data_IF_075788411090
#
_entry.id   IF_075788411090
#
_cell.length_a   1.000
_cell.length_b   1.000
_cell.length_c   1.000
_cell.angle_alpha   90.00
_cell.angle_beta   90.00
_cell.angle_gamma   90.00
#
_symmetry.space_group_name_H-M   'P 1'
#
loop_
_entity.id
_entity.type
_entity.pdbx_description
1 polymer ?
#
# COMPACT_ATOMS: atom_id res chain seq x y z
N UNK A 1 85.05 77.17 68.36
CA UNK A 1 84.57 77.10 67.54
C UNK A 1 84.33 76.47 66.32
N UNK A 2 85.71 75.99 65.90
CA UNK A 2 86.09 75.36 65.05
C UNK A 2 85.33 74.00 65.05
N UNK A 3 85.57 72.94 65.99
CA UNK A 3 85.08 71.90 66.06
C UNK A 3 83.59 71.60 65.62
N UNK A 4 82.71 72.62 66.06
CA UNK A 4 81.19 72.95 65.69
C UNK A 4 81.07 72.91 65.00
N UNK A 5 81.86 73.60 63.48
CA UNK A 5 81.65 73.25 62.28
C UNK A 5 81.94 72.13 61.29
N UNK A 6 83.20 71.54 62.24
CA UNK A 6 83.04 69.72 61.60
C UNK A 6 82.70 69.01 61.84
N UNK A 7 81.70 68.58 62.91
CA UNK A 7 80.41 67.78 63.21
C UNK A 7 79.42 68.21 62.23
N UNK A 8 79.12 69.34 62.00
CA UNK A 8 78.26 69.93 61.08
C UNK A 8 78.23 69.26 59.45
N UNK A 9 79.75 69.62 59.14
CA UNK A 9 79.81 69.45 57.68
C UNK A 9 80.11 67.56 57.48
N UNK A 10 80.50 67.06 58.83
CA UNK A 10 80.35 65.31 58.95
C UNK A 10 78.64 65.19 59.02
N UNK A 11 77.59 65.51 59.75
CA UNK A 11 76.35 65.54 59.81
C UNK A 11 76.08 65.35 58.23
N UNK A 12 76.66 66.71 57.57
CA UNK A 12 75.86 66.97 56.20
C UNK A 12 75.96 66.50 54.99
N UNK A 13 77.63 65.22 55.22
CA UNK A 13 78.03 64.60 54.22
C UNK A 13 77.34 63.26 54.12
N UNK A 14 77.17 62.60 55.77
CA UNK A 14 76.12 61.34 56.23
C UNK A 14 74.65 61.38 55.36
N UNK A 15 74.33 62.33 55.50
CA UNK A 15 73.10 62.70 55.08
C UNK A 15 72.74 62.96 53.79
N UNK A 16 73.74 63.40 53.17
CA UNK A 16 74.32 63.19 51.44
C UNK A 16 74.03 61.79 50.90
N UNK A 17 75.35 61.03 51.84
CA UNK A 17 75.52 59.85 51.61
C UNK A 17 74.19 58.86 51.76
N UNK A 18 73.30 58.74 52.78
CA UNK A 18 72.77 57.85 53.10
C UNK A 18 71.46 58.52 52.13
N UNK A 19 70.99 59.83 51.56
CA UNK A 19 70.45 60.05 50.78
C UNK A 19 70.20 59.82 49.32
N UNK A 20 71.70 59.65 48.91
CA UNK A 20 72.11 58.76 47.49
C UNK A 20 72.25 57.34 48.05
N UNK A 21 72.32 56.93 49.12
CA UNK A 21 71.78 55.23 49.12
C UNK A 21 70.44 54.92 48.68
N UNK A 22 70.30 56.04 49.17
CA UNK A 22 68.30 55.90 49.56
C UNK A 22 68.30 55.37 48.42
N UNK A 23 68.23 56.46 47.17
CA UNK A 23 68.03 56.45 45.70
C UNK A 23 68.70 55.51 44.91
N UNK A 24 69.91 54.96 45.06
CA UNK A 24 70.63 53.57 44.57
C UNK A 24 69.57 52.81 45.07
N UNK A 25 68.99 52.46 46.18
CA UNK A 25 67.90 51.63 46.95
C UNK A 25 66.91 51.45 46.14
N UNK A 26 65.91 52.67 45.82
CA UNK A 26 64.50 53.17 45.51
C UNK A 26 64.85 52.72 43.93
N UNK A 27 65.89 53.01 43.17
CA UNK A 27 65.83 52.67 41.62
C UNK A 27 66.14 51.12 41.40
N UNK A 28 67.09 50.76 42.39
CA UNK A 28 67.38 49.01 41.78
C UNK A 28 66.06 48.33 42.62
N UNK A 29 65.18 48.52 43.66
CA UNK A 29 63.94 48.84 44.04
C UNK A 29 62.68 48.58 42.66
N UNK A 30 62.69 49.37 42.32
CA UNK A 30 62.47 49.97 41.14
C UNK A 30 62.01 48.92 40.11
N UNK A 31 63.85 48.72 39.84
CA UNK A 31 64.05 47.92 38.53
C UNK A 31 62.93 46.32 38.59
N UNK A 32 63.79 45.89 40.09
CA UNK A 32 63.18 44.25 40.52
C UNK A 32 61.46 44.43 40.17
N UNK A 33 60.72 45.75 40.65
CA UNK A 33 59.52 45.66 40.21
C UNK A 33 58.83 45.38 39.05
N UNK A 34 59.74 46.12 37.96
CA UNK A 34 59.70 46.50 36.48
C UNK A 34 59.93 44.82 36.27
N UNK A 35 61.55 44.32 36.56
CA UNK A 35 61.13 42.79 36.02
C UNK A 35 60.02 41.66 36.64
N UNK A 36 59.34 42.02 37.78
CA UNK A 36 58.54 41.33 38.37
C UNK A 36 57.24 41.27 37.41
N UNK A 37 56.89 42.50 36.88
CA UNK A 37 55.30 42.78 36.34
C UNK A 37 55.61 41.91 35.01
N UNK A 38 56.74 42.08 34.24
CA UNK A 38 57.28 41.29 33.01
C UNK A 38 56.74 39.82 33.07
N UNK A 39 57.36 39.39 34.25
CA UNK A 39 57.59 37.95 34.48
C UNK A 39 56.23 37.82 34.69
N UNK A 40 55.74 38.42 35.39
CA UNK A 40 54.33 38.09 36.10
C UNK A 40 53.16 38.22 34.43
N UNK A 41 53.72 39.17 33.63
CA UNK A 41 52.83 39.58 32.33
C UNK A 41 53.07 37.99 31.40
N UNK A 42 54.57 37.68 31.14
CA UNK A 42 54.64 36.47 30.48
C UNK A 42 54.15 35.46 31.10
N UNK A 43 54.01 34.91 32.28
CA UNK A 43 53.66 33.68 32.72
C UNK A 43 51.93 33.93 32.47
N UNK A 44 51.60 34.74 32.82
CA UNK A 44 50.03 34.97 32.63
C UNK A 44 49.39 34.22 30.88
N UNK A 45 50.46 34.72 30.28
CA UNK A 45 50.04 34.93 28.30
C UNK A 45 50.41 33.32 28.28
N UNK A 46 51.36 32.60 28.85
CA UNK A 46 51.56 31.30 29.10
C UNK A 46 50.71 30.51 29.51
N UNK A 47 50.00 30.81 30.59
CA UNK A 47 48.65 30.13 31.38
C UNK A 47 47.57 30.18 30.30
N UNK A 48 47.65 31.42 29.22
CA UNK A 48 46.24 31.57 28.37
C UNK A 48 46.49 30.06 26.91
N UNK A 49 47.72 30.13 27.31
CA UNK A 49 47.98 29.28 25.83
C UNK A 49 47.80 27.59 26.22
N UNK A 50 48.40 27.47 27.75
CA UNK A 50 47.73 25.91 28.07
C UNK A 50 46.64 25.88 27.97
N UNK A 51 45.74 26.87 28.57
CA UNK A 51 43.90 26.57 28.27
C UNK A 51 43.58 26.34 27.46
N UNK A 52 44.54 27.39 26.33
CA UNK A 52 43.60 26.90 24.72
C UNK A 52 44.34 25.70 24.33
N UNK A 53 45.24 24.83 24.58
CA UNK A 53 45.44 23.39 24.25
C UNK A 53 44.80 22.46 25.14
N UNK A 54 44.10 22.73 26.23
CA UNK A 54 43.20 22.05 26.88
C UNK A 54 41.83 22.04 26.10
N UNK A 55 41.12 22.75 25.67
CA UNK A 55 40.36 23.07 25.08
C UNK A 55 40.57 22.74 23.58
N UNK A 56 41.38 22.02 22.74
CA UNK A 56 41.66 21.72 21.63
C UNK A 56 41.37 20.31 21.78
N UNK A 57 42.36 19.78 23.14
CA UNK A 57 42.27 18.30 23.18
C UNK A 57 41.40 17.92 23.81
N UNK A 58 40.20 18.63 24.31
CA UNK A 58 38.79 18.42 24.46
C UNK A 58 38.17 18.28 23.64
N UNK A 59 38.25 19.39 21.61
CA UNK A 59 37.56 18.93 20.52
C UNK A 59 38.35 17.91 20.09
N UNK A 60 39.26 17.42 19.95
CA UNK A 60 39.87 16.13 19.51
C UNK A 60 39.56 15.14 19.59
N UNK A 61 38.97 14.92 21.23
CA UNK A 61 38.56 13.60 22.24
C UNK A 61 36.67 13.50 21.59
N UNK A 62 36.35 14.70 21.52
CA UNK A 62 34.65 14.70 20.75
C UNK A 62 34.65 14.03 19.54
N UNK A 63 35.58 14.81 19.02
CA UNK A 63 35.44 14.65 16.97
C UNK A 63 36.38 12.85 17.19
N UNK A 64 36.98 12.54 18.11
CA UNK A 64 37.04 11.03 17.57
C UNK A 64 36.29 10.02 18.48
N UNK A 65 35.33 10.70 19.73
CA UNK A 65 34.15 10.00 19.75
C UNK A 65 33.33 9.94 18.33
N UNK A 66 32.93 11.01 18.08
CA UNK A 66 31.99 11.22 16.91
C UNK A 66 32.22 10.21 16.03
N UNK A 67 33.29 10.48 15.40
CA UNK A 67 34.27 9.64 14.53
C UNK A 67 34.16 7.91 14.82
N UNK A 68 33.93 7.67 16.16
CA UNK A 68 34.16 6.36 16.30
C UNK A 68 32.70 5.68 16.22
N UNK A 69 31.81 6.85 16.31
CA UNK A 69 30.06 6.24 16.51
C UNK A 69 30.08 6.60 14.71
N UNK A 70 30.68 7.22 14.09
CA UNK A 70 30.26 7.57 12.96
C UNK A 70 30.02 5.71 11.84
N UNK A 71 31.91 5.31 12.42
CA UNK A 71 32.44 3.92 11.79
C UNK A 71 31.17 2.79 12.52
N UNK A 72 30.62 2.72 13.81
CA UNK A 72 29.66 1.73 13.91
C UNK A 72 28.24 2.21 13.65
N UNK A 73 27.81 3.12 13.31
CA UNK A 73 27.02 3.66 12.60
C UNK A 73 27.13 2.88 11.00
N UNK A 74 28.21 3.07 10.22
CA UNK A 74 28.33 2.72 8.96
C UNK A 74 28.43 1.07 8.39
N UNK A 75 28.77 0.68 9.60
CA UNK A 75 28.89 -0.98 9.76
C UNK A 75 27.34 -1.74 10.36
N UNK A 76 26.62 -0.80 11.24
CA UNK A 76 25.33 -1.14 10.80
C UNK A 76 24.94 -0.92 9.71
N UNK A 77 25.07 -0.07 8.64
CA UNK A 77 23.95 0.37 7.90
C UNK A 77 24.82 -1.01 6.45
N UNK A 78 25.79 -1.39 6.57
CA UNK A 78 26.52 -2.32 5.77
C UNK A 78 26.01 -3.53 5.99
N UNK A 79 25.83 -3.88 6.94
CA UNK A 79 24.98 -5.38 7.59
C UNK A 79 23.24 -5.19 6.94
N UNK A 80 22.77 -4.36 7.55
CA UNK A 80 21.45 -4.10 6.94
C UNK A 80 21.35 -4.25 5.45
N UNK A 81 21.76 -3.55 4.80
CA UNK A 81 22.42 -3.62 3.56
C UNK A 81 22.49 -4.92 2.53
N UNK A 82 23.29 -5.58 3.38
CA UNK A 82 23.68 -7.05 2.70
C UNK A 82 22.13 -7.81 3.52
N UNK A 83 21.52 -7.81 4.33
CA UNK A 83 20.74 -8.41 4.68
C UNK A 83 19.23 -8.10 3.82
N UNK A 84 18.97 -7.05 3.33
CA UNK A 84 18.35 -6.75 2.12
C UNK A 84 18.39 -7.38 1.05
N UNK A 85 19.98 -7.38 0.67
CA UNK A 85 20.32 -8.14 -0.65
C UNK A 85 19.69 -9.47 -0.47
N UNK A 86 20.16 -10.24 0.18
CA UNK A 86 19.33 -11.68 0.61
C UNK A 86 18.09 -12.00 0.34
N UNK A 87 17.11 -11.03 0.81
CA UNK A 87 15.69 -10.75 0.83
C UNK A 87 15.22 -10.87 -0.37
N UNK A 88 15.57 -9.98 -1.28
CA UNK A 88 15.79 -9.40 -2.17
C UNK A 88 15.53 -10.97 -3.34
N UNK A 89 17.08 -11.28 -3.21
CA UNK A 89 17.68 -12.86 -3.64
C UNK A 89 16.27 -14.02 -3.61
N UNK A 90 15.62 -14.02 -2.25
CA UNK A 90 14.85 -14.95 -1.94
C UNK A 90 13.79 -15.04 -2.22
N UNK A 91 13.19 -13.40 -2.42
CA UNK A 91 11.66 -13.21 -3.97
C UNK A 91 11.50 -13.49 -4.84
N UNK A 92 12.93 -12.91 -5.41
CA UNK A 92 13.22 -13.15 -6.44
C UNK A 92 13.01 -15.17 -7.02
N UNK A 93 13.76 -15.50 -6.45
CA UNK A 93 13.98 -17.12 -6.37
C UNK A 93 12.10 -17.91 -6.23
N UNK A 94 11.48 -17.11 -5.07
CA UNK A 94 10.25 -17.15 -5.35
C UNK A 94 9.09 -16.86 -6.96
N UNK A 95 9.92 -15.72 -6.94
CA UNK A 95 8.81 -15.51 -8.31
C UNK A 95 9.22 -16.35 -9.36
N UNK A 96 9.88 -16.87 -9.27
CA UNK A 96 10.83 -17.76 -10.36
C UNK A 96 9.74 -19.17 -10.22
N UNK A 97 9.80 -19.42 -9.13
CA UNK A 97 9.34 -20.69 -9.08
C UNK A 97 7.85 -20.58 -9.42
N UNK A 98 6.94 -19.28 -9.19
CA UNK A 98 5.56 -19.11 -9.54
C UNK A 98 5.39 -18.68 -11.01
N UNK A 99 6.35 -18.09 -11.74
CA UNK A 99 6.43 -18.64 -12.62
C UNK A 99 6.55 -19.76 -13.75
N UNK A 100 7.25 -20.46 -13.07
CA UNK A 100 6.86 -21.98 -13.46
C UNK A 100 5.41 -22.34 -13.15
N UNK A 101 4.85 -22.22 -11.89
CA UNK A 101 3.78 -23.05 -11.74
C UNK A 101 2.70 -22.30 -12.65
N UNK A 102 2.77 -21.40 -13.07
CA UNK A 102 1.85 -20.22 -14.26
C UNK A 102 1.96 -21.05 -15.18
N UNK A 103 3.49 -20.92 -15.98
CA UNK A 103 3.19 -21.89 -17.20
C UNK A 103 2.91 -23.21 -17.31
N UNK A 104 3.06 -24.04 -16.51
CA UNK A 104 2.12 -25.29 -15.79
C UNK A 104 0.61 -25.31 -16.00
N UNK A 105 0.11 -24.44 -14.69
CA UNK A 105 -1.17 -24.71 -15.35
C UNK A 105 -2.01 -24.01 -16.49
N UNK A 106 -0.86 -23.14 -17.46
CA UNK A 106 -1.32 -22.65 -18.79
C UNK A 106 -1.26 -23.72 -19.54
N UNK A 107 -0.23 -24.41 -19.61
CA UNK A 107 0.22 -25.97 -19.81
C UNK A 107 -1.35 -27.11 -19.65
N UNK A 108 -1.46 -27.19 -18.67
CA UNK A 108 -2.84 -28.23 -18.46
C UNK A 108 -4.20 -27.46 -19.21
N UNK A 109 -4.17 -26.34 -18.55
CA UNK A 109 -5.62 -25.56 -19.61
C UNK A 109 -5.38 -25.93 -20.99
N UNK A 110 -4.62 -25.82 -21.78
CA UNK A 110 -4.10 -26.10 -22.99
C UNK A 110 -4.60 -27.64 -23.18
N UNK A 111 -4.26 -28.79 -22.69
CA UNK A 111 -4.97 -29.86 -22.67
C UNK A 111 -6.05 -30.39 -22.25
N UNK A 112 -6.85 -29.51 -21.67
CA UNK A 112 -8.05 -29.77 -21.50
C UNK A 112 -8.88 -29.30 -22.88
N UNK A 113 -8.63 -28.37 -23.19
CA UNK A 113 -9.61 -27.55 -24.03
C UNK A 113 -9.00 -28.85 -25.31
N UNK A 114 -7.80 -29.23 -26.05
CA UNK A 114 -7.70 -30.31 -26.55
C UNK A 114 -8.32 -31.57 -26.97
N UNK A 115 -8.41 -32.30 -25.39
CA UNK A 115 -9.46 -33.22 -25.01
C UNK A 115 -11.08 -32.63 -25.19
N UNK A 116 -11.37 -31.80 -24.86
CA UNK A 116 -12.92 -31.09 -25.01
C UNK A 116 -13.19 -31.58 -26.32
N UNK A 117 -11.95 -30.68 -27.70
CA UNK A 117 -12.15 -30.64 -28.85
C UNK A 117 -12.46 -32.31 -28.98
N UNK A 118 -11.56 -33.25 -28.78
CA UNK A 118 -11.56 -34.63 -29.31
C UNK A 118 -12.84 -35.04 -28.87
N UNK A 119 -13.77 -35.09 -27.97
CA UNK A 119 -14.30 -35.14 -27.14
C UNK A 119 -15.80 -35.05 -28.28
N UNK A 120 -16.16 -34.07 -28.89
CA UNK A 120 -16.62 -33.23 -29.53
C UNK A 120 -16.68 -33.64 -30.48
N UNK A 121 -15.47 -33.69 -31.82
CA UNK A 121 -15.29 -34.31 -32.60
C UNK A 121 -15.90 -35.93 -32.80
N UNK A 122 -14.98 -36.80 -31.73
CA UNK A 122 -15.73 -38.28 -32.03
C UNK A 122 -17.84 -38.57 -31.72
N UNK A 123 -17.93 -37.23 -31.04
CA UNK A 123 -20.08 -37.70 -30.78
C UNK A 123 -20.23 -36.67 -32.42
N UNK A 124 -19.56 -35.84 -33.08
CA UNK A 124 -19.85 -35.28 -34.66
C UNK A 124 -19.65 -36.53 -35.28
N UNK A 125 -18.62 -37.13 -35.08
CA UNK A 125 -18.07 -38.57 -36.28
C UNK A 125 -19.26 -39.31 -36.01
N UNK A 126 -19.84 -39.87 -34.45
CA UNK A 126 -21.28 -40.79 -34.48
C UNK A 126 -22.41 -40.18 -35.27
N UNK A 127 -22.83 -38.82 -34.98
CA UNK A 127 -23.81 -38.24 -35.27
C UNK A 127 -24.10 -38.68 -37.09
N UNK A 128 -22.49 -38.46 -37.76
CA UNK A 128 -22.72 -38.40 -39.27
C UNK A 128 -22.63 -40.04 -39.73
N UNK A 129 -21.94 -40.81 -38.80
CA UNK A 129 -22.70 -42.07 -39.35
C UNK A 129 -24.18 -42.17 -38.93
N UNK A 130 -24.48 -42.54 -37.74
CA UNK A 130 -26.34 -42.72 -37.96
C UNK A 130 -27.10 -41.32 -38.71
N UNK A 131 -26.84 -40.59 -39.09
CA UNK A 131 -27.25 -40.01 -40.23
C UNK A 131 -27.10 -40.28 -41.73
N UNK A 132 -26.27 -41.00 -41.65
CA UNK A 132 -25.46 -41.82 -43.51
C UNK A 132 -26.88 -43.30 -43.42
N UNK A 133 -26.65 -43.86 -42.22
CA UNK A 133 -27.57 -45.12 -41.91
C UNK A 133 -29.30 -44.60 -42.10
N UNK A 134 -29.48 -43.47 -41.51
CA UNK A 134 -30.63 -43.00 -41.45
C UNK A 134 -31.25 -42.47 -43.04
N UNK A 135 -30.31 -41.94 -43.70
CA UNK A 135 -30.50 -41.56 -45.02
C UNK A 135 -30.69 -43.04 -46.15
N UNK A 136 -29.96 -43.76 -46.18
CA UNK A 136 -29.77 -44.99 -46.31
C UNK A 136 -30.85 -45.60 -46.13
N UNK A 137 -31.48 -46.03 -44.99
CA UNK A 137 -32.84 -46.67 -45.10
C UNK A 137 -33.86 -45.81 -45.47
N UNK A 138 -34.25 -44.00 -45.43
CA UNK A 138 -35.25 -43.10 -46.25
C UNK A 138 -34.93 -44.05 -48.06
N UNK A 139 -33.77 -43.78 -48.35
CA UNK A 139 -33.49 -44.14 -49.80
C UNK A 139 -34.30 -45.52 -50.31
N UNK A 140 -33.69 -46.49 -49.38
CA UNK A 140 -34.77 -48.05 -49.49
C UNK A 140 -35.62 -48.05 -49.22
N UNK A 141 -36.21 -47.43 -48.33
CA UNK A 141 -38.10 -47.00 -48.14
C UNK A 141 -38.42 -46.34 -49.22
N UNK A 142 -38.13 -45.58 -49.86
CA UNK A 142 -38.06 -44.54 -51.04
C UNK A 142 -38.37 -45.79 -52.30
N UNK A 143 -37.32 -46.50 -52.33
CA UNK A 143 -37.35 -47.63 -53.49
C UNK A 143 -38.48 -48.21 -53.49
N UNK A 144 -38.55 -48.86 -51.77
CA UNK A 144 -39.94 -49.44 -51.56
C UNK A 144 -40.83 -49.44 -52.37
N UNK A 145 -41.18 -47.97 -51.92
CA UNK A 145 -42.50 -46.82 -52.06
C UNK A 145 -42.57 -47.31 -53.70
N UNK A 146 -41.43 -47.04 -54.77
CA UNK A 146 -41.50 -46.26 -55.82
C UNK A 146 -41.81 -48.48 -56.62
N UNK A 147 -41.22 -49.04 -56.10
CA UNK A 147 -41.56 -50.54 -56.66
C UNK A 147 -42.79 -50.87 -56.26
N UNK A 148 -43.48 -50.37 -55.09
CA UNK A 148 -44.54 -50.69 -54.73
C UNK A 148 -45.65 -49.78 -55.32
N UNK A 149 -45.60 -48.52 -55.66
CA UNK A 149 -46.29 -47.66 -56.59
C UNK A 149 -46.30 -48.37 -58.20
N UNK A 150 -44.94 -48.86 -58.81
CA UNK A 150 -44.89 -49.19 -59.83
C UNK A 150 -45.85 -50.68 -60.06
N UNK A 151 -46.03 -51.22 -59.17
CA UNK A 151 -46.68 -52.77 -58.74
C UNK A 151 -48.28 -52.41 -58.59
N UNK A 152 -48.06 -51.03 -57.72
CA UNK A 152 -49.68 -50.55 -57.60
C UNK A 152 -49.98 -49.95 -59.29
N UNK A 153 -49.55 -49.58 -60.29
CA UNK A 153 -49.69 -48.66 -61.55
C UNK A 153 -49.90 -50.33 -62.34
N UNK A 154 -49.15 -51.31 -61.83
CA UNK A 154 -48.58 -52.22 -62.76
C UNK A 154 -50.55 -53.33 -62.64
N UNK A 155 -50.80 -53.30 -61.22
CA UNK A 155 -51.85 -53.91 -60.24
C UNK A 155 -53.15 -53.09 -60.82
N UNK A 156 -52.95 -52.06 -61.00
CA UNK A 156 -53.83 -50.80 -61.43
C UNK A 156 -54.35 -50.74 -62.86
N UNK A 157 -53.38 -51.32 -64.07
CA UNK A 157 -53.71 -51.75 -65.06
C UNK A 157 -54.69 -53.00 -65.28
N UNK A 158 -54.32 -54.03 -64.53
CA UNK A 158 -54.84 -55.33 -63.90
C UNK A 158 -56.09 -55.32 -63.66
N UNK A 159 -56.48 -54.32 -62.61
CA UNK A 159 -57.62 -53.98 -61.95
C UNK A 159 -58.25 -52.86 -62.76
N UNK A 160 -57.91 -51.92 -63.18
CA UNK A 160 -58.94 -51.57 -64.33
C UNK A 160 -59.84 -52.73 -65.25
N UNK A 161 -58.94 -53.87 -65.51
CA UNK A 161 -59.75 -55.22 -65.88
C UNK A 161 -60.32 -55.74 -64.85
N UNK A 162 -60.09 -55.80 -63.45
CA UNK A 162 -61.07 -56.53 -62.37
C UNK A 162 -61.48 -55.85 -61.24
N UNK A 163 -61.80 -54.36 -61.73
CA UNK A 163 -62.72 -53.11 -60.12
C UNK A 163 -63.21 -52.55 -61.24
N UNK A 164 -64.27 -53.83 -61.83
CA UNK A 164 -65.65 -54.10 -61.83
C UNK A 164 -66.15 -54.64 -60.71
N UNK A 165 -65.56 -55.11 -59.67
CA UNK A 165 -65.15 -56.07 -58.53
C UNK A 165 -64.32 -55.51 -57.47
N UNK A 166 -65.02 -54.90 -56.00
CA UNK A 166 -64.36 -54.97 -54.80
C UNK A 166 -63.45 -53.83 -54.60
N UNK A 167 -63.75 -52.77 -54.22
CA UNK A 167 -63.36 -51.41 -53.76
C UNK A 167 -63.68 -51.87 -52.01
N UNK A 168 -62.56 -51.30 -51.27
CA UNK A 168 -63.22 -51.10 -49.88
C UNK A 168 -62.48 -52.97 -49.16
N UNK A 169 -61.72 -52.38 -48.17
CA UNK A 169 -61.03 -52.57 -47.43
C UNK A 169 -59.66 -52.30 -46.93
N UNK A 170 -58.58 -50.94 -46.65
CA UNK A 170 -57.70 -50.71 -45.53
C UNK A 170 -57.28 -49.48 -45.90
N UNK A 171 -58.12 -48.24 -44.96
CA UNK A 171 -57.38 -47.31 -44.77
C UNK A 171 -57.32 -46.91 -43.33
N UNK A 172 -57.31 -47.80 -42.51
CA UNK A 172 -57.43 -47.92 -40.90
C UNK A 172 -56.26 -47.91 -40.07
N UNK A 173 -54.93 -48.89 -40.77
CA UNK A 173 -53.49 -48.92 -40.16
C UNK A 173 -52.84 -48.08 -39.89
N UNK A 174 -52.86 -47.46 -41.44
CA UNK A 174 -51.61 -46.32 -41.66
C UNK A 174 -51.27 -45.01 -40.84
N UNK A 175 -53.30 -44.92 -40.70
CA UNK A 175 -53.14 -44.00 -40.01
C UNK A 175 -53.24 -43.59 -38.49
N UNK A 176 -53.29 -45.22 -37.83
CA UNK A 176 -52.11 -45.01 -36.50
C UNK A 176 -50.95 -45.18 -36.54
N UNK A 177 -50.34 -45.13 -37.35
CA UNK A 177 -48.33 -44.97 -38.05
C UNK A 177 -48.62 -43.69 -37.52
N UNK A 178 -48.58 -43.03 -38.46
CA UNK A 178 -48.82 -41.54 -38.59
C UNK A 178 -48.99 -40.81 -37.96
N UNK A 179 -50.11 -41.35 -36.76
CA UNK A 179 -50.24 -40.28 -35.68
C UNK A 179 -49.56 -40.88 -34.84
N UNK A 180 -48.61 -41.59 -34.26
CA UNK A 180 -48.13 -42.02 -33.51
C UNK A 180 -46.21 -41.47 -33.59
N UNK A 181 -46.20 -41.48 -35.15
CA UNK A 181 -44.78 -40.78 -35.24
C UNK A 181 -45.08 -39.11 -35.12
N UNK A 182 -46.62 -38.66 -35.60
CA UNK A 182 -46.51 -37.25 -35.51
C UNK A 182 -46.48 -36.79 -33.99
N UNK A 183 -47.47 -37.61 -32.57
CA UNK A 183 -47.27 -37.62 -31.34
C UNK A 183 -46.00 -37.52 -31.11
N UNK A 184 -44.98 -38.82 -31.43
CA UNK A 184 -43.32 -38.73 -31.00
C UNK A 184 -42.49 -37.78 -31.13
N UNK A 185 -42.52 -37.22 -32.39
CA UNK A 185 -41.93 -36.16 -32.65
C UNK A 185 -41.98 -34.66 -32.09
N UNK A 186 -43.73 -34.51 -31.71
CA UNK A 186 -44.00 -33.49 -30.86
C UNK A 186 -43.63 -33.69 -29.84
N UNK A 187 -43.67 -35.15 -29.03
CA UNK A 187 -42.68 -35.20 -27.94
C UNK A 187 -41.46 -34.66 -27.60
N UNK A 188 -40.80 -34.97 -28.81
CA UNK A 188 -38.93 -34.64 -29.32
C UNK A 188 -38.81 -33.56 -29.23
N UNK A 189 -39.56 -32.38 -29.56
CA UNK A 189 -39.83 -30.98 -29.95
C UNK A 189 -40.09 -30.21 -28.18
N UNK A 190 -40.78 -30.81 -27.45
CA UNK A 190 -40.93 -30.58 -26.66
C UNK A 190 -40.05 -30.58 -25.07
N UNK A 191 -39.35 -31.72 -25.41
CA UNK A 191 -37.89 -32.08 -24.81
C UNK A 191 -36.76 -31.49 -25.51
N UNK A 192 -36.81 -30.88 -26.92
CA UNK A 192 -35.55 -30.11 -27.19
C UNK A 192 -35.56 -28.71 -26.47
N UNK A 193 -37.35 -28.05 -26.71
CA UNK A 193 -37.61 -27.01 -25.87
C UNK A 193 -37.48 -26.66 -24.61
N UNK A 194 -37.59 -27.65 -23.90
CA UNK A 194 -37.40 -27.88 -22.60
C UNK A 194 -35.94 -27.76 -22.22
N UNK A 195 -34.91 -28.73 -23.05
CA UNK A 195 -33.27 -28.42 -22.87
C UNK A 195 -32.67 -27.43 -23.49
N UNK A 196 -33.17 -26.40 -24.55
CA UNK A 196 -32.81 -25.51 -24.66
C UNK A 196 -33.19 -24.36 -23.76
N UNK A 197 -34.25 -24.21 -22.94
CA UNK A 197 -34.31 -22.91 -22.06
C UNK A 197 -33.82 -23.50 -21.04
N UNK A 198 -33.56 -24.79 -20.24
CA UNK A 198 -32.48 -25.08 -19.46
C UNK A 198 -31.14 -24.76 -18.99
N UNK A 199 -30.73 -25.29 -20.70
CA UNK A 199 -29.49 -24.40 -21.16
C UNK A 199 -29.31 -22.54 -21.06
N UNK A 200 -30.32 -22.03 -21.69
CA UNK A 200 -30.15 -20.51 -21.54
C UNK A 200 -30.59 -20.11 -20.38
N UNK A 201 -30.87 -20.69 -19.51
CA UNK A 201 -31.20 -20.47 -18.02
C UNK A 201 -29.77 -20.77 -17.34
N UNK A 202 -29.46 -21.64 -17.17
CA UNK A 202 -27.95 -22.36 -16.53
C UNK A 202 -27.14 -21.39 -16.73
N UNK A 203 -27.01 -20.74 -18.81
CA UNK A 203 -25.83 -19.61 -19.27
C UNK A 203 -26.04 -18.30 -19.04
N UNK A 204 -27.55 -17.48 -18.22
CA UNK A 204 -27.90 -16.44 -17.94
C UNK A 204 -27.03 -16.36 -16.48
N UNK A 205 -26.79 -17.80 -15.63
CA UNK A 205 -27.09 -17.29 -14.07
C UNK A 205 -25.39 -17.34 -14.28
N UNK A 206 -24.35 -17.96 -14.78
CA UNK A 206 -23.30 -18.28 -14.62
C UNK A 206 -22.64 -16.60 -15.75
N UNK A 207 -23.28 -16.26 -16.59
CA UNK A 207 -22.82 -15.09 -16.84
C UNK A 207 -23.03 -14.04 -15.43
N UNK A 208 -24.41 -13.88 -15.04
CA UNK A 208 -24.19 -13.14 -13.78
C UNK A 208 -23.88 -13.16 -12.68
N UNK A 209 -22.92 -14.75 -12.27
CA UNK A 209 -21.99 -14.94 -11.27
C UNK A 209 -20.37 -14.30 -11.81
N UNK A 210 -20.47 -14.48 -12.92
CA UNK A 210 -19.51 -13.91 -13.63
C UNK A 210 -19.12 -12.34 -13.50
N UNK A 211 -19.96 -11.90 -14.00
CA UNK A 211 -20.12 -10.22 -13.63
C UNK A 211 -19.94 -10.06 -12.81
N UNK A 212 -20.67 -10.63 -11.31
CA UNK A 212 -20.45 -10.29 -10.06
C UNK A 212 -19.19 -10.28 -9.84
N UNK A 213 -18.20 -11.23 -9.87
CA UNK A 213 -16.82 -12.02 -9.68
C UNK A 213 -16.18 -10.95 -10.10
N UNK A 214 -16.24 -10.27 -11.54
CA UNK A 214 -15.50 -9.04 -12.18
C UNK A 214 -15.58 -7.90 -11.87
N UNK A 215 -17.17 -7.78 -11.05
CA UNK A 215 -16.97 -6.53 -10.02
C UNK A 215 -16.22 -6.77 -9.07
N UNK A 216 -16.45 -7.70 -8.41
CA UNK A 216 -15.43 -7.96 -7.30
C UNK A 216 -14.07 -7.84 -6.99
N UNK A 217 -13.65 -8.68 -8.32
CA UNK A 217 -12.06 -8.57 -8.64
C UNK A 217 -11.50 -6.94 -9.24
N UNK A 218 -12.63 -6.22 -9.86
CA UNK A 218 -12.23 -5.04 -10.16
C UNK A 218 -12.15 -3.75 -9.05
N UNK A 219 -13.37 -4.15 -7.67
CA UNK A 219 -13.34 -2.84 -6.51
C UNK A 219 -12.27 -3.79 -5.66
N UNK A 220 -11.43 -5.33 -5.33
CA UNK A 220 -10.17 -5.47 -4.54
C UNK A 220 -9.37 -5.31 -5.48
N UNK A 221 -9.00 -4.92 -6.54
CA UNK A 221 -7.97 -4.72 -7.24
C UNK A 221 -7.66 -2.93 -7.09
N UNK A 222 -8.44 -2.63 -6.72
CA UNK A 222 -8.57 -0.87 -6.46
C UNK A 222 -7.53 -0.20 -5.64
N UNK A 223 -6.38 0.09 -5.53
CA UNK A 223 -5.35 0.43 -4.91
C UNK A 223 -5.87 2.25 -4.44
N UNK A 224 -6.22 1.91 -3.01
CA UNK A 224 -6.51 3.37 -2.31
C UNK A 224 -5.59 3.74 -1.38
N UNK A 225 -4.67 4.71 -1.39
CA UNK A 225 -3.78 5.38 -0.57
C UNK A 225 -3.88 7.16 -0.36
N UNK A 226 -3.66 7.45 0.97
CA UNK A 226 -3.68 8.77 1.19
C UNK A 226 -2.78 9.03 2.27
N UNK A 227 -1.84 9.98 2.14
CA UNK A 227 -1.00 10.28 2.85
C UNK A 227 -1.19 12.00 2.74
N UNK A 228 -1.32 12.71 3.94
CA UNK A 228 -1.48 14.30 4.57
C UNK A 228 -1.21 14.67 5.84
N UNK A 229 -0.03 16.09 5.55
CA UNK A 229 -0.10 16.83 6.79
C UNK A 229 -0.70 17.83 6.79
N UNK A 230 -0.78 18.49 8.29
CA UNK A 230 -1.16 19.86 8.39
C UNK A 230 -0.05 21.16 8.17
N UNK A 231 -0.30 21.82 8.28
CA UNK A 231 0.46 23.21 8.26
C UNK A 231 0.37 23.68 9.71
N UNK A 232 1.18 24.33 10.27
CA UNK A 232 1.08 24.62 11.37
C UNK A 232 0.02 25.73 11.85
N UNK A 233 -1.25 25.13 12.80
CA UNK A 233 -2.61 25.38 12.94
C UNK A 233 -3.28 25.40 14.06
N UNK A 234 -4.32 26.59 14.61
CA UNK A 234 -4.90 26.40 15.59
C UNK A 234 -5.88 25.40 15.36
N UNK A 235 -6.03 24.19 15.93
CA UNK A 235 -7.34 23.27 15.78
C UNK A 235 -8.49 23.79 16.61
N UNK A 236 -9.52 24.33 16.24
CA UNK A 236 -10.51 25.11 17.15
C UNK A 236 -11.76 24.04 16.59
N UNK A 237 -11.82 23.02 17.91
CA UNK A 237 -13.00 21.81 18.19
C UNK A 237 -14.09 21.69 16.63
N UNK A 238 -13.03 21.09 16.35
CA UNK A 238 -13.60 19.94 15.19
C UNK A 238 -12.39 19.07 14.13
N UNK A 239 -12.65 19.00 13.00
CA UNK A 239 -11.70 17.60 12.57
C UNK A 239 -10.59 18.44 12.01
N UNK A 240 -9.35 17.91 12.05
CA UNK A 240 -7.98 18.46 11.78
C UNK A 240 -7.94 18.70 10.68
N UNK A 241 -7.56 19.87 9.36
CA UNK A 241 -7.27 19.81 8.27
C UNK A 241 -5.91 19.69 7.82
N UNK A 242 -5.83 18.74 6.78
CA UNK A 242 -4.88 18.21 5.67
C UNK A 242 -4.38 18.76 4.55
N UNK A 243 -4.26 20.35 4.96
CA UNK A 243 -4.15 20.69 3.22
C UNK A 243 -2.64 20.60 2.40
N UNK A 244 -1.87 19.84 3.45
CA UNK A 244 -0.59 19.05 2.36
C UNK A 244 -1.03 17.68 1.96
N UNK A 245 -0.94 17.04 0.73
CA UNK A 245 -1.06 16.17 0.81
C UNK A 245 0.63 15.45 -0.23
N UNK A 246 0.67 14.28 -0.12
CA UNK A 246 2.06 13.96 -0.26
C UNK A 246 2.04 12.70 -1.10
N UNK A 247 0.54 11.99 -1.16
CA UNK A 247 0.02 10.83 -1.81
C UNK A 247 -1.39 10.89 -1.85
N UNK A 248 -2.08 10.52 -3.18
CA UNK A 248 -3.55 10.63 -3.14
C UNK A 248 -3.79 9.42 -4.40
N UNK A 249 -3.98 8.35 -4.18
CA UNK A 249 -4.40 7.28 -4.76
C UNK A 249 -5.77 6.56 -4.68
N UNK A 250 -6.41 6.60 -5.87
CA UNK A 250 -7.62 5.74 -5.59
C UNK A 250 -8.90 6.84 -4.82
N UNK A 251 -8.71 8.15 -5.01
CA UNK A 251 -9.52 8.80 -3.82
C UNK A 251 -10.20 9.92 -4.62
N UNK A 252 -11.11 9.63 -4.69
CA UNK A 252 -12.25 10.97 -5.53
C UNK A 252 -12.70 12.00 -5.07
N UNK A 253 -12.46 12.32 -3.68
CA UNK A 253 -12.92 13.26 -2.40
C UNK A 253 -11.94 14.16 -2.38
N UNK A 254 -11.14 14.03 -2.90
CA UNK A 254 -9.32 15.00 -3.00
C UNK A 254 -9.47 16.57 -2.06
N UNK A 255 -10.46 17.30 -2.89
CA UNK A 255 -10.88 18.55 -2.95
C UNK A 255 -11.60 19.06 -1.27
N UNK A 256 -12.29 18.04 -1.00
CA UNK A 256 -13.52 18.27 0.41
C UNK A 256 -12.68 17.70 1.37
N UNK A 257 -11.62 16.78 1.46
CA UNK A 257 -10.42 16.06 2.36
C UNK A 257 -9.45 17.35 2.36
N UNK A 258 -8.72 18.45 1.04
CA UNK A 258 -8.21 19.50 1.47
C UNK A 258 -8.82 20.40 2.26
N UNK A 259 -9.91 21.05 2.74
CA UNK A 259 -10.83 22.04 2.86
C UNK A 259 -11.27 21.46 4.72
N UNK A 260 -11.74 20.16 5.11
CA UNK A 260 -12.67 19.55 6.19
C UNK A 260 -11.88 19.04 6.83
N UNK A 261 -10.42 18.25 6.09
CA UNK A 261 -9.89 16.68 7.10
C UNK A 261 -10.62 15.61 6.64
N UNK A 262 -11.43 15.52 6.58
CA UNK A 262 -12.37 14.10 6.01
C UNK A 262 -11.88 13.58 4.88
N UNK A 263 -11.75 12.00 5.13
CA UNK A 263 -11.44 11.21 4.21
C UNK A 263 -12.88 10.08 4.10
N UNK A 264 -13.60 10.04 2.20
CA UNK A 264 -14.98 9.96 2.50
C UNK A 264 -14.07 8.31 1.69
N UNK A 265 -14.78 7.44 2.29
CA UNK A 265 -14.09 6.06 1.63
C UNK A 265 -15.33 6.14 0.10
N UNK A 266 -14.89 5.56 -0.71
CA UNK A 266 -15.76 5.61 -1.98
C UNK A 266 -15.88 4.21 -2.72
N UNK A 267 -14.21 3.09 -1.69
CA UNK A 267 -14.30 1.49 -2.21
C UNK A 267 -14.28 1.25 -1.28
N UNK A 268 -15.54 0.48 -0.23
CA UNK A 268 -15.46 -0.27 0.83
C UNK A 268 -14.49 -1.48 0.77
N UNK A 269 -14.04 -1.64 2.19
CA UNK A 269 -12.74 -2.68 2.50
C UNK A 269 -12.06 -2.81 4.07
N UNK A 270 -11.34 -3.52 4.03
CA UNK A 270 -10.41 -3.27 5.06
C UNK A 270 -9.28 -1.99 5.14
N UNK A 271 -8.38 -1.02 6.16
CA UNK A 271 -8.12 0.24 5.96
C UNK A 271 -7.18 -0.04 6.77
N UNK A 272 -5.90 0.38 6.68
CA UNK A 272 -5.00 0.81 7.77
C UNK A 272 -4.54 1.77 7.77
N UNK A 273 -5.19 2.83 8.84
CA UNK A 273 -4.95 3.85 9.58
C UNK A 273 -3.86 4.56 10.11
N UNK A 274 -2.78 5.24 10.14
CA UNK A 274 -1.83 5.81 10.65
C UNK A 274 -1.74 7.24 11.25
N UNK A 275 -1.82 7.96 11.85
CA UNK A 275 -1.79 9.55 12.63
C UNK A 275 -0.79 9.54 13.49
N UNK A 276 -0.02 10.43 13.24
CA UNK A 276 0.99 11.11 14.58
C UNK A 276 0.55 12.88 14.09
N UNK A 277 0.60 12.98 15.79
CA UNK A 277 0.38 15.01 15.71
C UNK A 277 1.12 15.01 16.57
N UNK A 278 2.01 16.19 16.63
CA UNK A 278 3.08 17.24 16.96
C UNK A 278 2.71 18.25 17.62
N UNK A 279 2.35 18.47 19.13
CA UNK A 279 2.21 19.60 19.46
C UNK A 279 2.96 20.50 20.58
N UNK A 280 3.07 21.56 20.56
CA UNK A 280 3.88 22.26 22.25
C UNK A 280 2.88 22.43 23.20
N UNK A 281 2.03 21.58 23.42
CA UNK A 281 0.90 21.66 24.76
C UNK A 281 1.33 20.44 25.49
N UNK A 282 1.19 20.37 27.20
CA UNK A 282 1.89 19.74 27.79
C UNK A 282 0.68 18.30 28.16
N UNK A 283 -0.82 18.71 27.85
CA UNK A 283 -1.51 17.76 27.33
C UNK A 283 -2.32 17.84 26.66
N UNK A 284 -2.64 16.35 25.65
CA UNK A 284 -3.23 16.62 24.28
C UNK A 284 -4.21 15.49 23.96
N UNK A 285 -5.17 15.69 23.17
CA UNK A 285 -6.28 14.14 23.24
C UNK A 285 -6.56 14.81 21.92
N UNK A 286 -6.70 13.41 20.99
CA UNK A 286 -7.20 13.43 19.59
C UNK A 286 -7.79 11.96 19.67
N UNK A 287 -8.70 11.90 18.58
CA UNK A 287 -9.75 10.87 18.35
C UNK A 287 -9.67 10.71 16.84
N UNK A 288 -9.41 9.34 16.34
CA UNK A 288 -9.74 8.64 15.09
C UNK A 288 -10.95 8.81 15.31
N UNK A 289 -12.05 8.96 13.77
CA UNK A 289 -13.54 9.21 14.67
C UNK A 289 -13.71 8.59 13.18
N UNK A 290 -14.81 7.50 13.07
CA UNK A 290 -15.54 7.02 11.70
C UNK A 290 -17.05 7.29 11.79
N UNK A 291 -17.68 8.45 11.21
CA UNK A 291 -19.05 8.74 11.07
C UNK A 291 -19.30 9.12 11.95
N UNK A 292 -18.78 10.36 12.70
CA UNK A 292 -18.89 10.88 14.18
C UNK A 292 -18.63 10.12 15.62
N UNK A 293 -18.26 8.61 15.80
CA UNK A 293 -18.26 7.66 16.55
C UNK A 293 -16.73 7.58 16.27
N UNK A 294 -16.33 7.65 18.14
CA UNK A 294 -14.50 7.27 18.14
C UNK A 294 -14.50 6.07 18.27
N UNK A 295 -13.72 5.81 17.17
CA UNK A 295 -13.35 4.21 17.38
C UNK A 295 -11.42 4.08 17.76
N UNK A 296 -10.68 5.33 17.70
CA UNK A 296 -9.54 5.29 18.78
C UNK A 296 -9.09 6.51 19.05
N UNK A 297 -8.46 6.46 20.14
CA UNK A 297 -7.84 7.69 21.02
C UNK A 297 -6.43 7.89 21.16
N UNK A 298 -5.70 8.68 21.30
CA UNK A 298 -4.25 9.11 21.76
C UNK A 298 -4.31 9.98 22.43
N UNK A 299 -3.69 10.03 23.35
CA UNK A 299 -3.13 11.27 24.41
C UNK A 299 -2.16 11.40 25.00
N UNK A 300 -1.25 12.40 25.61
CA UNK A 300 0.11 12.94 25.95
C UNK A 300 -0.52 13.45 27.32
N UNK A 301 0.38 13.24 28.04
CA UNK A 301 0.27 13.47 29.22
C UNK A 301 1.40 14.61 29.81
N UNK A 302 1.05 15.46 30.71
CA UNK A 302 1.77 16.24 31.10
C UNK A 302 3.20 16.22 31.37
N UNK A 303 4.28 16.94 30.97
CA UNK A 303 5.79 16.60 31.25
C UNK A 303 6.36 17.93 31.89
N UNK A 304 6.72 18.07 32.71
CA UNK A 304 7.39 19.01 34.31
C UNK A 304 8.46 20.16 33.71
N UNK A 305 9.28 19.10 32.72
CA UNK A 305 10.34 20.22 32.33
C UNK A 305 9.90 20.86 30.62
N UNK A 306 11.04 22.17 30.83
CA UNK A 306 11.11 22.82 29.75
C UNK A 306 10.36 22.59 28.70
N UNK A 307 9.68 23.37 28.04
CA UNK A 307 8.53 23.41 26.74
C UNK A 307 9.29 22.65 25.52
N UNK A 308 8.79 20.91 25.90
CA UNK A 308 9.09 19.82 24.87
C UNK A 308 8.02 19.57 24.01
N UNK A 309 8.28 19.51 23.01
CA UNK A 309 7.00 18.97 21.71
C UNK A 309 7.34 17.76 22.04
N UNK A 310 5.65 17.41 22.53
CA UNK A 310 4.82 15.84 22.40
C UNK A 310 4.48 15.04 21.42
N UNK A 311 4.31 14.19 21.06
CA UNK A 311 4.12 13.41 19.75
C UNK A 311 2.90 12.55 20.57
N UNK A 312 1.82 12.58 19.32
CA UNK A 312 0.98 10.96 19.85
C UNK A 312 0.40 10.32 18.82
N UNK A 313 0.47 8.97 18.81
CA UNK A 313 -0.20 8.40 17.43
C UNK A 313 -1.03 7.51 17.71
N UNK A 314 -1.58 7.55 16.47
CA UNK A 314 -2.99 6.27 16.18
C UNK A 314 -2.42 5.27 15.49
N UNK A 315 -2.41 4.20 15.39
CA UNK A 315 -2.67 3.08 14.48
C UNK A 315 -3.39 2.12 14.80
N UNK A 316 -4.28 1.70 13.29
CA UNK A 316 -5.37 1.17 13.79
C UNK A 316 -6.03 0.57 12.14
N UNK A 317 -6.65 -0.71 12.23
CA UNK A 317 -7.04 -1.24 11.03
C UNK A 317 -8.61 -1.65 11.38
N UNK A 318 -9.23 -0.83 9.94
CA UNK A 318 -10.86 -0.67 10.11
C UNK A 318 -11.38 -1.13 8.97
N UNK A 319 -12.67 -1.96 8.95
CA UNK A 319 -13.52 -2.26 8.21
C UNK A 319 -14.21 -0.98 7.95
N UNK A 320 -14.03 -0.77 6.43
CA UNK A 320 -14.92 0.92 6.16
C UNK A 320 -15.70 0.56 4.61
N UNK A 321 -17.22 1.32 4.99
CA UNK A 321 -17.82 1.09 4.21
C UNK A 321 -18.17 2.08 2.94
N UNK A 322 -18.42 1.81 1.80
CA UNK A 322 -19.04 3.28 0.67
C UNK A 322 -19.87 4.14 2.01
N UNK A 323 -19.58 5.64 1.60
CA UNK A 323 -19.78 6.84 1.76
C UNK A 323 -19.10 6.82 3.50
N UNK A 324 -18.64 6.20 4.34
CA UNK A 324 -18.24 6.06 5.71
C UNK A 324 -16.82 7.22 5.86
N UNK A 325 -17.37 8.56 6.79
CA UNK A 325 -16.25 9.34 6.90
C UNK A 325 -15.16 9.14 7.98
N UNK A 326 -13.99 9.31 8.02
CA UNK A 326 -13.09 9.05 8.72
C UNK A 326 -12.32 10.67 8.95
N UNK A 327 -12.08 11.21 10.33
CA UNK A 327 -10.90 12.49 10.47
C UNK A 327 -10.42 12.49 11.88
N UNK A 328 -9.75 12.76 11.96
CA UNK A 328 -8.98 13.30 13.59
C UNK A 328 -9.93 14.44 14.52
N UNK A 329 -10.24 14.27 15.63
CA UNK A 329 -10.87 15.23 15.93
C UNK A 329 -10.19 15.54 17.44
N UNK A 330 -10.44 16.81 17.77
CA UNK A 330 -9.93 16.82 19.26
C UNK A 330 -10.65 17.56 19.90
N UNK A 331 -10.91 17.22 21.59
CA UNK A 331 -12.07 18.04 22.16
C UNK A 331 -12.01 19.14 22.66
N UNK A 332 -10.53 19.66 22.50
CA UNK A 332 -10.25 21.00 23.20
C UNK A 332 -9.38 21.81 22.01
N UNK A 333 -9.22 22.88 22.18
CA UNK A 333 -8.52 24.22 21.47
C UNK A 333 -6.99 23.78 21.37
N UNK A 334 -6.19 23.19 20.68
CA UNK A 334 -4.80 22.91 20.54
C UNK A 334 -4.02 23.86 19.50
N UNK A 335 -2.72 23.87 19.62
CA UNK A 335 -1.99 24.00 18.32
C UNK A 335 -1.20 23.08 17.85
N UNK A 336 -1.25 23.14 16.66
CA UNK A 336 -0.45 21.40 16.41
C UNK A 336 0.97 21.89 15.53
N UNK A 337 1.66 21.71 15.34
CA UNK A 337 2.93 21.81 14.42
C UNK A 337 2.39 21.18 13.12
N UNK A 338 2.94 21.75 11.95
CA UNK A 338 2.06 21.40 11.09
C UNK A 338 2.79 20.63 10.33
N UNK A 339 4.25 20.76 9.79
CA UNK A 339 5.33 19.46 9.53
C UNK A 339 5.41 18.36 10.27
N UNK A 340 5.00 17.86 11.14
CA UNK A 340 5.46 17.21 11.98
C UNK A 340 3.88 16.15 12.11
N UNK A 341 2.63 16.52 11.72
CA UNK A 341 1.38 16.22 11.80
C UNK A 341 0.67 15.25 10.59
N UNK A 342 0.48 14.44 10.84
CA UNK A 342 0.59 13.64 9.44
C UNK A 342 -1.19 12.33 9.52
N UNK A 343 -1.65 12.31 8.83
CA UNK A 343 -2.36 11.16 8.79
C UNK A 343 -2.43 10.36 7.48
N UNK A 344 -2.72 9.05 6.91
CA UNK A 344 -1.78 7.97 6.14
C UNK A 344 -3.24 6.90 6.62
N UNK A 345 -3.81 7.09 5.55
CA UNK A 345 -4.66 5.46 4.88
C UNK A 345 -4.43 5.25 4.14
N UNK A 346 -4.60 3.99 4.37
CA UNK A 346 -4.39 2.64 3.23
C UNK A 346 -5.18 1.11 3.29
N UNK A 347 -5.87 1.45 2.02
CA UNK A 347 -6.83 -0.11 1.73
C UNK A 347 -5.48 -1.31 1.68
N UNK A 348 -5.92 -2.09 2.67
CA UNK A 348 -4.85 -3.43 1.98
C UNK A 348 -5.81 -4.47 2.11
N UNK A 349 -7.17 -4.74 2.06
CA UNK A 349 -8.11 -5.94 1.13
C UNK A 349 -9.52 -4.91 0.69
#
# INVERSE_FOLDING_TARGET
MAEKKEVKHRIDQMELENEKTLDILTKQLHDKFSILEDKIKQTSKQNETLQTTTILENEFRSMNETYTLLKRTHEVLQQRFNLQESEITTLRNKSVALEKKVSFIEHLKTINQSLRLHNVQNEVQELKQTTSFLTNNQNARNQDFLALYNMTLTADKNVQEQFFKLERHQNLTFGNVISQIKNNSKQMDNQLDMLTHNINASLTTAFLNMNMLRSQIGDNSKKVALTACTVSTKVINGAVPFPKIYTSVGITNQATFLSTGKFVCDIPGLYYISSYIRTNQNEFVYYLMKNNVAISKSATTYWSGSIGYSTSVITTAVDIQSNDELYLKSPSSYSIEGSYSCITVIKVK
#
